data_IF_798165258303
#
_entry.id   IF_798165258303
#
_cell.length_a   1.000
_cell.length_b   1.000
_cell.length_c   1.000
_cell.angle_alpha   90.00
_cell.angle_beta   90.00
_cell.angle_gamma   90.00
#
_symmetry.space_group_name_H-M   'P 1'
#
loop_
_entity.id
_entity.type
_entity.pdbx_description
1 polymer ?
#
# COMPACT_ATOMS: atom_id res chain seq x y z
N UNK A 1 14.01 -4.94 88.81
CA UNK A 1 14.47 -3.50 87.81
C UNK A 1 14.95 -3.77 86.60
N UNK A 2 16.02 -4.73 86.62
CA UNK A 2 16.61 -5.92 85.14
C UNK A 2 15.45 -6.25 84.14
N UNK A 3 14.31 -6.82 84.85
CA UNK A 3 13.33 -7.43 84.00
C UNK A 3 12.39 -6.58 83.31
N UNK A 4 11.95 -5.37 83.61
CA UNK A 4 11.10 -4.57 83.03
C UNK A 4 12.13 -3.80 82.11
N UNK A 5 13.29 -3.41 82.22
CA UNK A 5 14.56 -2.71 81.85
C UNK A 5 14.24 -3.26 80.32
N UNK A 6 14.47 -4.74 80.49
CA UNK A 6 14.58 -5.43 79.22
C UNK A 6 13.44 -5.80 77.85
N UNK A 7 12.18 -5.67 78.85
CA UNK A 7 10.86 -5.40 78.46
C UNK A 7 10.26 -4.11 77.59
N UNK A 8 11.36 -3.08 78.41
CA UNK A 8 11.08 -1.57 77.59
C UNK A 8 12.05 -1.87 76.19
N UNK A 9 12.96 -2.25 76.47
CA UNK A 9 13.96 -2.23 75.09
C UNK A 9 13.44 -2.89 74.15
N UNK A 10 12.55 -4.21 74.20
CA UNK A 10 11.96 -5.01 73.27
C UNK A 10 10.80 -4.12 72.47
N UNK A 11 9.77 -3.29 73.36
CA UNK A 11 8.93 -2.60 72.86
C UNK A 11 9.08 -1.42 72.29
N UNK A 12 10.44 -1.01 72.85
CA UNK A 12 11.27 0.33 72.11
C UNK A 12 11.80 -0.34 70.03
N UNK A 13 12.09 -1.17 70.47
CA UNK A 13 12.60 -1.84 69.03
C UNK A 13 11.95 -2.62 68.14
N UNK A 14 10.44 -3.06 68.65
CA UNK A 14 9.34 -3.43 68.06
C UNK A 14 8.36 -2.13 67.48
N UNK A 15 8.74 -0.90 68.14
CA UNK A 15 8.05 0.08 67.37
C UNK A 15 9.08 0.84 66.53
N UNK A 16 9.89 0.61 66.24
CA UNK A 16 10.88 1.06 65.60
C UNK A 16 10.50 0.57 63.88
N UNK A 17 10.13 -0.65 64.19
CA UNK A 17 9.92 -2.04 63.13
C UNK A 17 8.63 -1.00 61.98
N UNK A 18 8.04 -0.36 62.59
CA UNK A 18 7.14 0.51 61.84
C UNK A 18 6.72 1.54 61.02
N UNK A 19 8.41 2.26 61.26
CA UNK A 19 8.90 3.31 60.55
C UNK A 19 9.10 2.72 58.94
N UNK A 20 8.19 2.43 58.30
CA UNK A 20 8.12 2.16 56.82
C UNK A 20 7.80 3.64 56.34
N UNK A 21 9.24 4.62 55.95
CA UNK A 21 9.40 5.09 54.73
C UNK A 21 8.49 5.12 53.74
N UNK A 22 7.58 5.45 53.78
CA UNK A 22 6.49 5.93 52.43
C UNK A 22 7.65 6.15 51.30
N UNK A 23 8.60 5.20 50.27
CA UNK A 23 8.99 5.32 49.08
C UNK A 23 7.53 5.86 48.59
N UNK A 24 7.65 7.70 48.56
CA UNK A 24 6.81 7.98 47.05
C UNK A 24 7.57 7.73 46.00
N UNK A 25 7.38 6.78 45.49
CA UNK A 25 7.95 6.53 44.30
C UNK A 25 7.64 7.64 43.19
N UNK A 26 8.61 8.94 42.54
CA UNK A 26 8.67 9.23 41.59
C UNK A 26 7.80 8.36 40.05
N UNK A 27 7.07 8.07 40.19
CA UNK A 27 6.48 7.12 39.28
C UNK A 27 6.10 8.35 37.62
N UNK A 28 7.42 7.82 36.63
CA UNK A 28 6.98 8.65 35.30
C UNK A 28 5.83 7.88 34.92
N UNK A 29 4.96 8.50 34.44
CA UNK A 29 3.89 8.34 33.84
C UNK A 29 3.64 9.20 32.52
N UNK A 30 2.54 8.35 31.13
CA UNK A 30 2.00 10.05 30.52
C UNK A 30 1.19 10.89 30.97
N UNK A 31 1.24 11.84 30.64
CA UNK A 31 0.03 13.14 31.02
C UNK A 31 -0.80 13.14 29.60
N UNK A 32 -0.43 13.32 28.71
CA UNK A 32 -0.94 13.23 26.92
C UNK A 32 0.06 13.33 26.49
N UNK A 33 -0.94 14.51 25.16
CA UNK A 33 0.16 15.03 23.86
C UNK A 33 -1.25 15.92 23.45
N UNK A 34 -0.83 16.48 22.52
CA UNK A 34 -1.72 17.57 21.66
C UNK A 34 -2.21 16.73 20.42
N UNK A 35 -3.29 16.73 19.64
CA UNK A 35 -3.54 16.34 18.14
C UNK A 35 -2.56 16.99 17.28
N UNK A 36 -1.87 16.50 16.43
CA UNK A 36 -0.46 17.34 15.58
C UNK A 36 -2.25 17.85 14.59
N UNK A 37 -1.77 19.27 13.77
CA UNK A 37 -2.72 19.90 13.09
C UNK A 37 -2.16 19.80 11.96
N UNK A 38 -2.67 18.81 10.99
CA UNK A 38 -2.31 18.73 9.66
C UNK A 38 -2.65 19.63 8.52
N UNK A 39 -1.61 20.67 8.00
CA UNK A 39 -1.71 21.51 6.65
C UNK A 39 -1.20 20.74 5.19
N UNK A 40 -1.88 21.16 4.35
CA UNK A 40 -1.08 21.02 2.74
C UNK A 40 -0.63 22.29 2.41
N UNK A 41 0.37 22.66 1.67
CA UNK A 41 0.48 23.47 0.52
C UNK A 41 -0.26 23.87 -0.46
N UNK A 42 -1.52 22.78 -0.77
CA UNK A 42 -2.85 23.30 -1.50
C UNK A 42 -4.06 22.22 -1.21
N UNK A 43 -5.06 22.11 -1.29
CA UNK A 43 -6.29 21.53 -1.23
C UNK A 43 -6.97 21.84 -2.44
N UNK A 44 -6.58 22.63 -3.44
CA UNK A 44 -6.96 22.52 -4.78
C UNK A 44 -7.40 21.54 -5.27
N UNK A 45 -8.38 21.19 -6.48
CA UNK A 45 -8.24 20.01 -7.09
C UNK A 45 -7.10 19.70 -8.06
N UNK A 46 -6.65 18.60 -8.15
CA UNK A 46 -5.00 18.17 -8.70
C UNK A 46 -5.52 16.71 -9.55
N UNK A 47 -5.03 17.41 -11.17
CA UNK A 47 -4.67 16.72 -12.22
C UNK A 47 -3.73 16.44 -12.27
N UNK A 48 -3.35 14.98 -12.27
CA UNK A 48 -1.68 14.71 -12.42
C UNK A 48 -0.83 14.30 -13.72
N UNK A 49 0.05 14.44 -14.46
CA UNK A 49 0.05 14.15 -15.60
C UNK A 49 1.36 13.81 -15.47
N UNK A 50 1.85 12.88 -16.27
CA UNK A 50 3.13 12.29 -16.58
C UNK A 50 4.22 12.89 -16.94
N UNK A 51 3.64 14.00 -17.90
CA UNK A 51 4.81 15.34 -18.51
C UNK A 51 5.64 16.09 -17.15
N UNK A 52 4.18 16.00 -16.01
CA UNK A 52 4.68 16.95 -14.54
C UNK A 52 5.33 16.06 -13.71
N UNK A 53 5.86 14.33 -13.79
CA UNK A 53 5.86 13.14 -13.15
C UNK A 53 7.18 14.03 -11.97
N UNK A 54 8.20 14.60 -12.34
CA UNK A 54 9.33 15.01 -11.53
C UNK A 54 9.13 16.40 -10.83
N UNK A 55 7.88 17.30 -10.73
CA UNK A 55 7.28 18.11 -10.29
C UNK A 55 6.88 18.30 -9.14
N UNK A 56 7.17 19.30 -8.07
CA UNK A 56 6.41 18.93 -6.45
C UNK A 56 5.06 18.95 -6.67
N UNK A 57 4.05 18.18 -6.03
CA UNK A 57 2.66 18.33 -6.43
C UNK A 57 2.24 18.78 -4.89
N UNK A 58 2.38 18.06 -4.01
CA UNK A 58 1.68 18.57 -2.64
C UNK A 58 2.82 18.23 -1.16
N UNK A 59 2.87 19.54 -0.70
CA UNK A 59 3.81 19.44 0.46
C UNK A 59 2.68 19.20 2.01
N UNK A 60 3.12 18.43 2.45
CA UNK A 60 2.42 17.96 3.62
C UNK A 60 3.04 18.68 5.34
N UNK A 61 2.52 19.52 6.19
CA UNK A 61 3.36 19.78 7.42
C UNK A 61 2.28 19.73 8.24
N UNK A 62 2.66 19.54 9.99
CA UNK A 62 2.26 19.30 10.82
C UNK A 62 2.71 19.75 12.04
N UNK A 63 2.04 20.28 13.17
CA UNK A 63 2.12 20.32 14.86
C UNK A 63 3.43 19.36 15.37
N UNK A 64 4.22 19.43 16.37
CA UNK A 64 4.25 18.52 17.34
C UNK A 64 3.62 18.09 17.65
N UNK A 65 3.33 16.68 18.18
CA UNK A 65 2.09 16.95 19.76
C UNK A 65 2.50 16.68 20.87
N UNK A 66 3.64 17.43 20.83
CA UNK A 66 4.80 17.62 22.42
C UNK A 66 3.89 16.80 23.35
N UNK A 67 3.97 15.39 23.51
CA UNK A 67 3.41 14.43 24.16
C UNK A 67 4.45 14.70 25.58
N UNK A 68 3.39 14.24 26.91
CA UNK A 68 3.86 15.26 27.86
C UNK A 68 4.06 14.13 29.31
N UNK A 69 4.86 13.26 30.07
CA UNK A 69 5.15 12.85 31.11
C UNK A 69 5.45 13.70 32.36
N UNK A 70 5.08 13.07 33.48
CA UNK A 70 5.09 13.94 35.22
C UNK A 70 6.44 14.36 35.02
N UNK A 71 7.73 14.34 34.18
CA UNK A 71 9.11 15.10 33.91
C UNK A 71 9.27 15.84 32.90
N UNK A 72 7.71 16.60 31.99
CA UNK A 72 7.38 17.42 31.19
C UNK A 72 7.68 17.33 29.87
N UNK A 73 7.96 17.72 28.80
CA UNK A 73 7.43 17.44 27.90
C UNK A 73 8.66 16.23 27.63
N UNK A 74 8.05 15.20 27.28
CA UNK A 74 8.87 14.28 26.23
C UNK A 74 9.65 14.36 25.14
N UNK A 75 11.36 13.81 25.51
CA UNK A 75 12.57 13.64 24.43
C UNK A 75 12.60 13.15 23.77
N UNK A 76 11.64 11.98 23.54
CA UNK A 76 11.94 10.61 22.59
C UNK A 76 11.28 11.24 20.98
N UNK A 77 11.75 10.42 20.37
CA UNK A 77 11.19 10.80 18.76
C UNK A 77 9.77 10.17 18.34
N UNK A 78 9.40 11.17 17.82
CA UNK A 78 7.82 11.09 17.49
C UNK A 78 7.93 10.41 15.91
N UNK A 79 7.00 8.96 15.73
CA UNK A 79 6.52 8.80 14.75
C UNK A 79 5.65 8.84 14.24
N UNK A 80 5.93 9.43 12.78
CA UNK A 80 4.75 9.41 11.98
C UNK A 80 4.60 9.01 10.85
N UNK A 81 2.86 8.74 11.01
CA UNK A 81 2.10 7.97 9.65
C UNK A 81 1.16 8.67 9.33
N UNK A 82 1.67 9.41 7.46
CA UNK A 82 0.49 9.75 6.88
C UNK A 82 -0.16 8.76 6.44
N UNK A 83 -1.49 8.78 6.49
CA UNK A 83 -2.57 7.93 6.42
C UNK A 83 -3.04 8.42 5.42
N UNK A 84 -3.63 7.87 3.87
CA UNK A 84 -4.28 8.18 2.86
C UNK A 84 -5.55 6.97 2.46
N UNK A 85 -6.73 7.55 2.42
CA UNK A 85 -7.51 6.68 1.60
C UNK A 85 -8.85 7.68 1.05
N UNK A 86 -9.84 6.72 0.69
CA UNK A 86 -11.11 7.48 -0.09
C UNK A 86 -12.37 8.28 0.97
N UNK A 87 -12.55 9.22 0.53
CA UNK A 87 -13.52 10.22 1.14
C UNK A 87 -14.47 9.17 1.92
N UNK A 88 -15.07 9.09 3.66
CA UNK A 88 -16.04 8.90 4.10
C UNK A 88 -15.21 7.18 4.24
N UNK A 89 -14.26 6.35 4.22
CA UNK A 89 -13.66 5.18 4.55
C UNK A 89 -13.42 5.68 5.91
N UNK A 90 -12.96 6.32 7.00
CA UNK A 90 -12.67 6.44 7.82
C UNK A 90 -11.22 6.06 8.42
N UNK A 91 -10.59 5.78 7.11
CA UNK A 91 -9.23 4.89 7.33
C UNK A 91 -9.40 3.57 7.45
N UNK A 92 -9.90 3.21 7.26
CA UNK A 92 -10.35 1.31 7.47
C UNK A 92 -10.43 0.56 6.04
N UNK A 93 -10.36 1.09 4.92
CA UNK A 93 -10.07 0.70 3.23
C UNK A 93 -8.96 -0.41 3.47
N UNK A 94 -9.40 -1.38 3.26
CA UNK A 94 -8.19 -2.73 3.03
C UNK A 94 -7.01 -1.71 1.75
N UNK A 95 -6.92 -0.99 0.84
CA UNK A 95 -5.73 -0.58 -0.07
C UNK A 95 -5.58 0.75 0.79
N UNK A 96 -6.08 1.21 2.19
CA UNK A 96 -5.40 2.44 2.79
C UNK A 96 -3.97 2.59 2.56
N UNK A 97 -3.81 3.62 2.65
CA UNK A 97 -1.61 4.06 2.24
C UNK A 97 -1.13 4.47 3.29
N UNK A 98 -0.11 4.03 3.93
CA UNK A 98 0.54 4.27 5.44
C UNK A 98 2.11 4.74 4.74
N UNK A 99 2.14 5.89 5.25
CA UNK A 99 3.43 6.78 4.73
C UNK A 99 4.03 6.97 5.85
N UNK A 100 4.92 6.08 6.25
CA UNK A 100 5.64 6.65 7.54
C UNK A 100 6.89 7.58 6.78
N UNK A 101 6.98 8.76 8.38
CA UNK A 101 7.82 9.50 8.58
C UNK A 101 8.33 9.85 10.36
N UNK A 102 10.12 9.84 9.74
CA UNK A 102 10.60 9.18 10.97
C UNK A 102 10.13 10.61 12.00
N UNK A 103 11.09 11.60 11.59
CA UNK A 103 11.25 12.97 12.71
C UNK A 103 10.93 14.71 12.20
N UNK A 104 10.99 13.91 10.70
CA UNK A 104 10.36 15.34 10.11
C UNK A 104 8.98 15.69 10.49
N UNK A 105 8.60 16.93 10.65
CA UNK A 105 7.32 17.79 10.81
C UNK A 105 7.14 18.00 9.05
N UNK A 106 7.17 17.23 8.26
CA UNK A 106 6.76 17.24 6.89
C UNK A 106 7.19 16.44 6.14
N UNK A 107 6.18 16.27 4.98
CA UNK A 107 6.73 15.51 3.57
C UNK A 107 6.08 16.05 2.60
N UNK A 108 7.05 16.06 1.63
CA UNK A 108 6.44 15.95 -0.18
C UNK A 108 6.12 15.01 -0.92
N UNK A 109 5.66 14.92 -1.71
CA UNK A 109 5.87 14.51 -3.16
C UNK A 109 5.40 14.98 -4.44
N UNK A 110 6.27 14.22 -5.13
CA UNK A 110 6.65 15.10 -6.76
C UNK A 110 4.95 14.18 -7.36
N UNK A 111 4.48 14.62 -8.16
CA UNK A 111 3.27 13.77 -8.92
C UNK A 111 3.47 12.43 -9.42
N UNK A 112 4.61 12.06 -9.77
CA UNK A 112 4.74 10.85 -9.49
C UNK A 112 4.47 9.74 -8.46
N UNK A 113 5.17 10.27 -7.00
CA UNK A 113 4.97 9.71 -5.86
C UNK A 113 2.97 9.81 -5.77
N UNK A 114 2.64 11.02 -5.98
CA UNK A 114 1.48 10.87 -5.39
C UNK A 114 0.67 10.10 -6.33
N UNK A 115 0.88 10.23 -7.75
CA UNK A 115 0.10 9.32 -8.71
C UNK A 115 0.45 7.74 -8.31
N UNK A 116 1.33 7.08 -7.95
CA UNK A 116 1.57 6.39 -7.04
C UNK A 116 0.78 5.62 -5.70
N UNK A 117 0.65 6.52 -5.28
CA UNK A 117 -0.55 6.44 -3.77
C UNK A 117 -1.70 6.27 -4.26
N UNK A 118 -2.27 7.00 -5.66
CA UNK A 118 -3.64 6.91 -6.17
C UNK A 118 -3.42 5.54 -6.41
N UNK A 119 -2.22 4.76 -7.36
CA UNK A 119 -2.83 3.60 -7.93
C UNK A 119 -2.27 2.16 -7.03
N UNK A 120 -1.89 2.73 -5.93
CA UNK A 120 -2.37 1.52 -4.68
C UNK A 120 -3.19 1.29 -4.13
N UNK A 121 -3.84 2.88 -3.96
CA UNK A 121 -5.21 2.87 -3.93
C UNK A 121 -6.29 2.28 -4.92
N UNK A 122 -6.03 1.68 -5.87
CA UNK A 122 -6.59 1.56 -6.44
C UNK A 122 -8.11 2.25 -7.12
N UNK A 123 -7.41 3.62 -7.00
CA UNK A 123 -7.76 4.69 -7.90
C UNK A 123 -8.04 4.30 -9.64
N UNK A 124 -9.04 4.55 -10.52
CA UNK A 124 -9.42 4.53 -11.69
C UNK A 124 -8.66 5.62 -12.41
N UNK A 125 -8.12 5.62 -13.68
CA UNK A 125 -7.44 6.65 -14.00
C UNK A 125 -8.17 7.62 -15.06
N UNK A 126 -7.76 8.65 -14.92
CA UNK A 126 -8.16 9.93 -15.79
C UNK A 126 -9.53 10.54 -15.67
N UNK A 127 -9.98 9.88 -13.83
CA UNK A 127 -11.08 10.44 -13.04
C UNK A 127 -11.39 11.26 -12.09
N UNK A 128 -11.62 12.24 -11.75
CA UNK A 128 -11.66 12.73 -10.17
C UNK A 128 -11.96 11.64 -9.09
N UNK A 129 -11.45 12.02 -7.87
CA UNK A 129 -11.68 11.21 -6.94
C UNK A 129 -11.15 11.93 -5.92
N UNK A 130 -12.32 11.73 -4.57
CA UNK A 130 -12.05 12.54 -3.22
C UNK A 130 -11.27 11.94 -2.59
N UNK A 131 -10.04 12.20 -2.14
CA UNK A 131 -9.16 11.58 -1.10
C UNK A 131 -8.75 12.58 -0.04
N UNK A 132 -9.07 11.95 0.99
CA UNK A 132 -8.66 12.00 2.64
C UNK A 132 -7.46 11.83 3.15
N UNK A 133 -6.83 12.71 3.68
CA UNK A 133 -5.41 12.35 4.27
C UNK A 133 -5.45 12.73 5.38
N UNK A 134 -4.65 11.87 6.48
CA UNK A 134 -4.53 12.14 7.67
C UNK A 134 -3.50 11.81 8.39
N UNK A 135 -2.83 12.16 9.32
CA UNK A 135 -1.64 12.10 10.45
C UNK A 135 -2.06 11.57 11.34
N UNK A 136 -1.07 10.15 11.54
CA UNK A 136 -0.77 9.08 13.00
C UNK A 136 0.30 9.81 13.42
N UNK A 137 0.68 10.65 14.83
CA UNK A 137 1.60 11.10 15.68
C UNK A 137 1.85 9.69 16.64
N UNK A 138 2.53 8.91 16.92
CA UNK A 138 2.89 7.92 17.88
C UNK A 138 4.23 7.89 18.52
N UNK A 139 4.52 7.62 19.61
CA UNK A 139 5.94 7.47 20.54
C UNK A 139 5.87 5.81 19.80
N UNK A 140 7.29 5.57 20.51
CA UNK A 140 8.16 3.90 19.86
C UNK A 140 7.26 2.76 19.87
N UNK A 141 7.04 2.12 19.51
CA UNK A 141 5.97 1.17 19.05
C UNK A 141 4.53 1.27 19.08
N UNK A 142 3.90 2.47 18.26
CA UNK A 142 3.26 3.04 17.92
C UNK A 142 2.32 2.96 19.44
N UNK A 143 2.71 3.09 20.36
CA UNK A 143 2.35 3.70 21.80
C UNK A 143 1.82 5.54 21.48
N UNK A 144 0.51 5.08 22.69
CA UNK A 144 -0.40 6.97 22.57
C UNK A 144 -0.48 7.49 21.49
N UNK A 145 -1.13 6.73 20.38
CA UNK A 145 -1.47 7.26 19.01
C UNK A 145 -2.55 8.56 19.50
N UNK A 146 -2.08 9.75 18.62
CA UNK A 146 -2.83 11.13 18.49
C UNK A 146 -3.06 11.05 16.86
N UNK A 147 -4.29 11.18 16.28
CA UNK A 147 -4.79 11.91 15.12
C UNK A 147 -4.62 12.90 14.36
N UNK A 148 -4.67 13.58 13.46
CA UNK A 148 -5.19 15.14 12.92
C UNK A 148 -6.19 15.47 12.48
N UNK A 149 -6.67 16.41 12.17
CA UNK A 149 -7.72 16.89 11.45
C UNK A 149 -7.41 16.05 10.20
N UNK A 150 -8.70 16.13 9.70
CA UNK A 150 -8.71 15.40 7.83
C UNK A 150 -8.66 16.63 6.84
N UNK A 151 -7.85 15.97 6.31
CA UNK A 151 -8.02 17.27 4.94
C UNK A 151 -8.16 16.40 3.37
N UNK A 152 -9.50 16.65 2.67
CA UNK A 152 -9.71 16.77 1.53
C UNK A 152 -9.17 17.21 0.49
N UNK A 153 -9.22 16.33 -0.41
CA UNK A 153 -8.58 16.71 -1.98
C UNK A 153 -8.98 15.53 -3.41
N UNK A 154 -9.39 16.64 -3.65
CA UNK A 154 -9.90 16.19 -5.50
C UNK A 154 -8.53 15.74 -6.13
N UNK A 155 -8.67 14.63 -6.26
CA UNK A 155 -7.49 13.87 -7.22
C UNK A 155 -7.92 13.36 -8.54
N UNK A 156 -7.48 13.34 -9.78
CA UNK A 156 -7.05 13.11 -10.96
C UNK A 156 -6.33 12.45 -11.38
N UNK A 157 -5.79 11.18 -10.67
CA UNK A 157 -4.56 10.54 -11.64
C UNK A 157 -4.56 9.69 -12.67
N UNK A 158 -3.22 9.36 -13.19
CA UNK A 158 -3.02 9.39 -14.52
C UNK A 158 -2.33 7.40 -14.44
N UNK A 159 -2.88 6.97 -15.93
CA UNK A 159 -2.14 6.04 -16.19
C UNK A 159 -0.57 5.89 -16.23
N UNK A 160 -0.07 5.14 -15.81
CA UNK A 160 1.37 5.32 -15.12
C UNK A 160 1.61 3.59 -16.17
N UNK A 161 1.78 3.56 -17.14
CA UNK A 161 1.95 2.02 -17.63
C UNK A 161 2.97 2.12 -18.80
N UNK A 162 3.92 0.95 -18.97
CA UNK A 162 4.63 0.58 -20.33
C UNK A 162 3.87 0.43 -21.30
N UNK A 163 2.93 -0.98 -21.11
CA UNK A 163 2.23 -1.44 -21.88
C UNK A 163 0.42 -1.08 -21.59
N UNK A 164 -0.10 -0.84 -22.48
CA UNK A 164 -1.59 -0.66 -22.70
C UNK A 164 -2.76 -1.46 -21.94
N UNK A 165 -2.79 -0.78 -21.05
CA UNK A 165 -3.92 -2.27 -20.31
C UNK A 165 -4.97 -2.85 -20.91
N UNK A 166 -5.96 -3.96 -20.53
CA UNK A 166 -7.03 -4.61 -20.73
C UNK A 166 -8.27 -3.34 -20.76
N UNK A 167 -8.90 -2.81 -22.18
CA UNK A 167 -9.68 -1.65 -21.77
C UNK A 167 -11.17 -2.33 -21.02
N UNK A 168 -11.53 -3.58 -21.24
CA UNK A 168 -12.52 -3.93 -20.10
C UNK A 168 -12.25 -4.17 -18.87
N UNK A 169 -11.37 -4.42 -18.45
CA UNK A 169 -10.80 -4.57 -17.09
C UNK A 169 -10.72 -6.22 -17.19
N UNK A 170 -10.79 -7.11 -18.38
CA UNK A 170 -11.21 -8.80 -18.97
C UNK A 170 -9.98 -8.72 -19.13
N UNK A 171 -9.53 -9.93 -19.29
CA UNK A 171 -8.36 -10.85 -19.78
C UNK A 171 -8.64 -11.81 -19.89
N UNK A 172 -8.34 -12.93 -21.27
CA UNK A 172 -8.90 -14.10 -21.55
C UNK A 172 -7.44 -15.05 -22.20
N UNK A 173 -6.99 -15.75 -21.80
CA UNK A 173 -5.68 -16.90 -22.75
C UNK A 173 -6.71 -17.71 -23.88
N UNK A 174 -6.00 -17.64 -25.05
CA UNK A 174 -6.50 -18.49 -26.33
C UNK A 174 -5.28 -19.06 -26.90
N UNK A 175 -5.28 -20.03 -27.20
CA UNK A 175 -4.53 -20.85 -28.55
C UNK A 175 -4.44 -22.35 -28.85
N UNK A 176 -3.88 -22.80 -29.04
CA UNK A 176 -3.85 -24.01 -29.27
C UNK A 176 -2.92 -24.24 -28.01
N UNK A 177 -2.92 -23.99 -27.39
CA UNK A 177 -1.84 -24.50 -25.98
C UNK A 177 -3.22 -24.58 -24.68
N UNK A 178 -4.44 -23.86 -25.37
CA UNK A 178 -5.84 -23.87 -24.09
C UNK A 178 -7.13 -25.40 -25.14
N UNK A 179 -7.72 -25.71 -24.07
CA UNK A 179 -8.47 -26.87 -24.65
C UNK A 179 -9.33 -26.01 -25.60
N UNK A 180 -9.92 -24.82 -25.56
CA UNK A 180 -10.43 -24.42 -26.42
C UNK A 180 -9.94 -24.12 -28.13
N UNK A 181 -8.99 -24.39 -28.21
CA UNK A 181 -7.96 -23.64 -29.47
C UNK A 181 -7.68 -21.97 -29.23
N UNK A 182 -7.40 -22.15 -30.56
CA UNK A 182 -7.75 -20.39 -31.04
C UNK A 182 -9.08 -20.11 -31.41
N UNK A 183 -9.51 -19.14 -30.17
CA UNK A 183 -11.15 -18.53 -30.35
C UNK A 183 -10.78 -17.06 -30.06
N UNK A 184 -11.63 -16.33 -30.29
CA UNK A 184 -11.59 -14.81 -30.00
C UNK A 184 -13.25 -14.96 -28.43
N UNK A 185 -13.32 -15.98 -28.63
CA UNK A 185 -15.06 -16.39 -27.25
C UNK A 185 -13.82 -17.00 -26.48
N UNK A 186 -12.91 -17.13 -25.91
CA UNK A 186 -12.62 -18.20 -25.27
C UNK A 186 -13.26 -18.49 -23.45
N UNK A 187 -13.86 -19.68 -23.27
CA UNK A 187 -14.68 -20.02 -22.40
C UNK A 187 -14.24 -19.09 -21.20
N UNK A 188 -15.01 -19.67 -19.57
CA UNK A 188 -15.08 -18.47 -18.47
C UNK A 188 -13.71 -19.41 -17.76
N UNK A 189 -13.51 -20.54 -17.70
CA UNK A 189 -12.66 -21.34 -17.59
C UNK A 189 -11.10 -20.33 -18.13
N UNK A 190 -10.91 -20.05 -18.94
CA UNK A 190 -9.99 -19.47 -19.45
C UNK A 190 -9.88 -17.73 -19.27
N UNK A 191 -10.84 -17.18 -18.43
CA UNK A 191 -10.18 -15.66 -18.00
C UNK A 191 -9.52 -16.01 -16.76
N UNK A 192 -8.54 -14.74 -16.78
CA UNK A 192 -7.65 -14.56 -15.93
C UNK A 192 -7.92 -14.13 -14.69
N UNK A 193 -7.31 -14.11 -13.33
CA UNK A 193 -7.57 -13.56 -12.53
C UNK A 193 -6.99 -12.01 -12.46
N UNK A 194 -7.80 -10.92 -12.35
CA UNK A 194 -7.53 -9.64 -12.25
C UNK A 194 -7.01 -9.28 -10.52
N UNK A 195 -5.58 -9.33 -10.79
CA UNK A 195 -4.63 -8.80 -9.31
C UNK A 195 -5.15 -7.13 -9.00
N UNK A 196 -4.69 -6.22 -10.06
CA UNK A 196 -4.72 -5.07 -9.97
C UNK A 196 -5.44 -4.19 -11.34
N UNK A 197 -5.19 -3.00 -11.06
CA UNK A 197 -5.91 -2.50 -12.89
C UNK A 197 -4.94 -2.72 -13.71
N UNK A 198 -3.26 -2.81 -13.25
CA UNK A 198 -2.31 -3.23 -13.75
C UNK A 198 -1.40 -4.60 -13.76
N UNK A 199 -2.13 -5.54 -13.51
CA UNK A 199 -1.68 -6.70 -12.97
C UNK A 199 -2.89 -7.89 -13.20
N UNK A 200 -2.29 -9.16 -14.03
CA UNK A 200 -3.38 -10.29 -14.29
C UNK A 200 -2.77 -11.53 -14.16
N UNK A 201 -3.12 -12.63 -13.48
CA UNK A 201 -2.30 -13.85 -13.41
C UNK A 201 -3.35 -14.78 -13.55
N UNK A 202 -2.98 -16.16 -14.39
CA UNK A 202 -3.88 -16.84 -14.53
C UNK A 202 -2.71 -18.18 -13.93
N UNK A 203 -3.65 -19.74 -13.58
CA UNK A 203 -2.65 -20.76 -13.59
C UNK A 203 -3.24 -21.66 -14.23
N UNK A 204 -2.42 -22.80 -15.75
CA UNK A 204 -2.90 -23.34 -16.31
C UNK A 204 -1.98 -24.38 -16.48
N UNK A 205 -2.36 -25.96 -16.89
CA UNK A 205 -1.93 -26.89 -17.65
C UNK A 205 -1.41 -26.78 -18.88
N UNK A 206 0.42 -27.05 -19.01
CA UNK A 206 0.44 -26.44 -20.75
C UNK A 206 1.24 -27.42 -21.20
N UNK A 207 1.01 -27.84 -21.85
CA UNK A 207 1.89 -28.90 -23.00
C UNK A 207 3.06 -28.22 -23.71
N UNK A 208 4.40 -28.90 -23.64
CA UNK A 208 5.18 -28.37 -24.66
C UNK A 208 4.86 -28.19 -26.40
N UNK A 209 5.51 -27.51 -26.75
CA UNK A 209 5.41 -26.77 -28.14
C UNK A 209 4.10 -26.49 -29.05
N UNK A 210 3.37 -25.80 -27.79
CA UNK A 210 2.42 -25.05 -28.07
C UNK A 210 2.48 -23.67 -28.02
N UNK A 211 1.43 -22.97 -28.38
CA UNK A 211 1.48 -21.33 -28.09
C UNK A 211 0.29 -20.69 -27.90
N UNK A 212 0.10 -19.42 -27.28
CA UNK A 212 -0.83 -18.75 -26.12
C UNK A 212 -0.56 -17.34 -26.47
N UNK A 213 -2.09 -16.77 -27.04
CA UNK A 213 -1.99 -15.22 -26.58
C UNK A 213 -3.02 -14.89 -25.61
N UNK A 214 -3.55 -13.44 -25.16
CA UNK A 214 -4.28 -12.98 -24.39
C UNK A 214 -5.42 -11.76 -25.50
N UNK A 215 -6.53 -11.77 -24.87
CA UNK A 215 -7.54 -11.21 -25.72
C UNK A 215 -8.52 -10.19 -24.47
N UNK A 216 -9.33 -8.87 -24.32
CA UNK A 216 -9.50 -8.65 -23.63
C UNK A 216 -11.11 -8.29 -24.37
N UNK A 217 -11.25 -8.45 -25.37
CA UNK A 217 -12.94 -8.12 -26.07
C UNK A 217 -13.06 -9.61 -26.06
N UNK A 218 -14.24 -9.98 -25.69
CA UNK A 218 -14.77 -11.51 -26.24
C UNK A 218 -15.73 -11.31 -27.71
N UNK A 219 -15.15 -11.91 -29.09
CA UNK A 219 -15.66 -11.86 -30.16
C UNK A 219 -14.63 -10.76 -30.70
N UNK A 220 -13.70 -10.48 -30.34
CA UNK A 220 -12.54 -9.86 -31.10
C UNK A 220 -11.25 -9.89 -30.74
N UNK A 221 -10.18 -10.24 -32.18
CA UNK A 221 -9.08 -10.63 -31.77
C UNK A 221 -8.19 -9.43 -31.74
N UNK A 222 -8.88 -8.57 -31.13
CA UNK A 222 -8.17 -7.00 -31.04
C UNK A 222 -8.76 -6.30 -29.41
N UNK A 223 -8.17 -6.09 -28.64
CA UNK A 223 -6.98 -5.87 -28.07
C UNK A 223 -6.20 -7.06 -27.76
N UNK A 224 -5.24 -7.77 -28.57
CA UNK A 224 -4.80 -8.75 -27.89
C UNK A 224 -3.21 -8.29 -27.85
N UNK A 225 -2.37 -9.45 -26.76
CA UNK A 225 -1.47 -9.16 -25.37
C UNK A 225 -0.27 -10.70 -26.56
N UNK A 226 0.79 -10.84 -26.44
CA UNK A 226 1.46 -11.89 -26.87
C UNK A 226 3.55 -11.92 -26.28
N UNK A 227 4.11 -12.42 -26.57
CA UNK A 227 5.72 -12.16 -26.08
C UNK A 227 6.31 -13.94 -27.49
N UNK A 228 7.41 -13.48 -26.89
CA UNK A 228 8.22 -14.41 -27.65
C UNK A 228 9.36 -15.35 -26.99
N UNK A 229 9.21 -15.52 -25.54
CA UNK A 229 9.68 -16.15 -24.49
C UNK A 229 8.97 -16.90 -23.84
N UNK A 230 9.47 -17.98 -23.84
CA UNK A 230 8.53 -19.67 -23.18
C UNK A 230 8.50 -19.27 -21.20
N UNK A 231 9.40 -18.15 -20.54
CA UNK A 231 9.32 -18.24 -19.26
C UNK A 231 9.20 -17.13 -19.13
N UNK A 232 9.14 -15.28 -19.65
CA UNK A 232 8.85 -14.86 -19.28
C UNK A 232 9.35 -13.46 -20.78
N UNK A 233 9.27 -11.88 -20.38
CA UNK A 233 9.86 -11.02 -21.67
C UNK A 233 8.68 -9.96 -21.66
N UNK A 234 9.16 -9.08 -22.36
CA UNK A 234 8.43 -7.77 -22.65
C UNK A 234 6.73 -8.45 -23.17
N UNK A 235 5.79 -7.62 -22.84
CA UNK A 235 3.98 -7.86 -23.29
C UNK A 235 4.54 -6.99 -24.92
N UNK A 236 4.24 -7.68 -25.88
CA UNK A 236 4.00 -7.26 -27.40
C UNK A 236 2.43 -7.39 -27.38
N UNK A 237 1.90 -6.27 -27.96
CA UNK A 237 0.51 -5.89 -27.99
C UNK A 237 -0.21 -5.38 -29.36
N UNK A 238 -1.22 -6.03 -29.49
CA UNK A 238 -2.26 -5.16 -30.48
C UNK A 238 -3.55 -4.56 -30.09
N UNK A 239 -3.70 -3.15 -30.52
CA UNK A 239 -4.79 -2.51 -29.97
C UNK A 239 -5.75 -2.16 -30.86
N UNK A 240 -5.69 -2.78 -32.20
CA UNK A 240 -6.50 -2.91 -33.30
C UNK A 240 -6.07 -2.25 -34.50
N UNK A 241 -4.75 -1.76 -34.18
CA UNK A 241 -3.63 -0.88 -35.13
C UNK A 241 -2.12 -1.63 -35.61
N UNK A 242 -1.39 -2.09 -36.68
CA UNK A 242 -0.33 -2.35 -36.28
C UNK A 242 -0.24 -3.61 -36.37
N UNK A 243 1.11 -4.41 -36.16
CA UNK A 243 1.28 -6.06 -36.45
C UNK A 243 1.30 -6.25 -35.11
N UNK A 244 0.43 -7.99 -35.11
CA UNK A 244 0.04 -8.74 -34.02
C UNK A 244 1.80 -9.13 -33.60
N UNK A 245 1.56 -9.16 -32.49
CA UNK A 245 2.34 -9.69 -31.38
C UNK A 245 2.69 -11.44 -31.10
N UNK A 246 3.75 -11.59 -31.50
CA UNK A 246 4.14 -12.96 -31.40
C UNK A 246 3.24 -13.52 -30.36
N UNK A 247 2.91 -14.81 -30.38
CA UNK A 247 2.20 -16.26 -29.77
C UNK A 247 3.60 -16.31 -28.52
N UNK A 248 3.30 -16.49 -27.39
CA UNK A 248 3.97 -16.93 -26.42
C UNK A 248 4.06 -18.43 -26.63
N UNK A 249 5.38 -19.22 -26.79
CA UNK A 249 5.50 -20.28 -26.88
C UNK A 249 5.36 -20.62 -25.25
N UNK A 250 4.88 -22.02 -25.41
CA UNK A 250 4.88 -22.83 -24.07
C UNK A 250 6.25 -23.21 -23.77
N UNK A 251 6.21 -23.52 -22.27
CA UNK A 251 7.28 -24.06 -21.73
C UNK A 251 8.14 -25.50 -22.12
N UNK A 252 8.96 -26.10 -22.25
CA UNK A 252 9.80 -27.30 -22.81
C UNK A 252 9.44 -28.40 -22.36
N UNK A 253 9.05 -28.18 -20.76
CA UNK A 253 8.34 -29.17 -19.86
C UNK A 253 7.18 -29.08 -19.47
N UNK A 254 6.42 -29.79 -19.55
CA UNK A 254 4.67 -29.83 -19.28
C UNK A 254 4.55 -29.96 -18.18
N UNK A 255 3.53 -29.46 -17.40
CA UNK A 255 2.79 -28.56 -16.09
C UNK A 255 2.49 -27.89 -15.64
N UNK A 256 2.05 -27.80 -14.83
CA UNK A 256 1.07 -26.34 -14.17
C UNK A 256 1.87 -25.25 -14.11
N UNK A 257 1.53 -24.22 -14.82
CA UNK A 257 2.06 -22.33 -15.10
C UNK A 257 1.15 -21.95 -14.30
N UNK A 258 1.52 -21.00 -13.35
CA UNK A 258 1.33 -19.44 -13.33
C UNK A 258 1.63 -18.70 -14.02
N UNK A 259 1.25 -17.97 -14.78
CA UNK A 259 0.97 -16.76 -15.85
C UNK A 259 1.08 -15.44 -15.15
N UNK A 260 1.57 -14.35 -15.35
CA UNK A 260 1.01 -13.10 -14.74
C UNK A 260 1.82 -12.20 -15.80
N UNK A 261 1.16 -11.06 -16.08
CA UNK A 261 1.19 -10.23 -17.09
C UNK A 261 0.40 -8.83 -16.20
N UNK A 262 2.09 -7.91 -16.09
CA UNK A 262 2.44 -6.56 -15.54
C UNK A 262 2.42 -5.71 -16.62
N UNK A 263 1.37 -4.70 -16.83
CA UNK A 263 0.78 -3.70 -17.58
C UNK A 263 1.40 -2.42 -17.19
N UNK A 264 2.15 -2.08 -15.90
CA UNK A 264 2.99 -1.25 -15.28
C UNK A 264 4.34 -1.18 -16.08
N UNK A 265 4.71 -2.57 -15.81
CA UNK A 265 6.38 -2.96 -16.31
C UNK A 265 6.43 -3.48 -17.39
N UNK A 266 5.37 -3.45 -18.45
CA UNK A 266 5.22 -4.16 -19.73
C UNK A 266 5.68 -5.45 -19.40
N UNK A 267 5.81 -6.47 -18.67
CA UNK A 267 6.21 -7.64 -18.33
C UNK A 267 5.57 -8.66 -18.25
N UNK A 268 5.60 -9.89 -19.34
CA UNK A 268 4.99 -11.01 -18.61
C UNK A 268 6.37 -12.31 -17.92
N UNK A 269 5.62 -12.70 -16.66
CA UNK A 269 6.27 -14.18 -16.42
C UNK A 269 5.30 -15.31 -16.59
N UNK A 270 5.80 -16.60 -17.07
CA UNK A 270 5.61 -17.85 -16.54
C UNK A 270 6.39 -18.81 -15.66
N UNK A 271 6.20 -19.31 -15.07
CA UNK A 271 6.52 -19.94 -13.26
C UNK A 271 5.73 -21.59 -13.11
N UNK A 272 6.77 -22.29 -13.19
CA UNK A 272 5.89 -23.52 -12.92
C UNK A 272 5.16 -23.56 -11.37
N UNK A 273 4.42 -24.03 -11.36
CA UNK A 273 3.59 -24.94 -9.79
C UNK A 273 4.27 -25.95 -9.37
#
# INVERSE_FOLDING_TARGET
MKTILSKLFFISILAGLFSSCKKDENKIYFEGGTAPVLAASSTSAMVLTGANASNQAIRFSWTNPDYTFTTGVSSQDVLYVLQVDTTGSNFTSPTMQEISVARELTTSFTVKELNAVMTKLEMLENIPHNIEFRLKASLANNTVPLFSNVLQVIITPYLDVVTPIPPTGELYITGNAMPSDWTNSPPLAQKCNKVSNTEYNITVALTSGLQYKFLSTLGAWQPQYGGSSATGGDIGYNMGGGSDPDAIPTPSVAGTYKITLNFKTGKYSVVKQ
#
